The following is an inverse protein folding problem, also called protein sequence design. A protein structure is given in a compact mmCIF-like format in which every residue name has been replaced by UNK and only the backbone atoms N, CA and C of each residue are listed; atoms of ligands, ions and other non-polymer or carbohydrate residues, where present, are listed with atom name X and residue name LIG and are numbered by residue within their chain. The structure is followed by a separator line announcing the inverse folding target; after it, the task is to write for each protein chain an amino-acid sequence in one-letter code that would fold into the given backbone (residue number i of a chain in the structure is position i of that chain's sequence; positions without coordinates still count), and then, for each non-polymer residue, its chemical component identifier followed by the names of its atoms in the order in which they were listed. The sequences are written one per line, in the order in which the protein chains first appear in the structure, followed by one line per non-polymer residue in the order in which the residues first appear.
data_IF_680051969789
#
_entry.id   IF_680051969789
#
_cell.length_a   1.000
_cell.length_b   1.000
_cell.length_c   1.000
_cell.angle_alpha   90.00
_cell.angle_beta   90.00
_cell.angle_gamma   90.00
#
_symmetry.space_group_name_H-M   'P 1'
#
loop_
_entity.id
_entity.type
_entity.pdbx_description
1 polymer ?
#
# COMPACT_ATOMS: atom_id res chain seq x y z
N UNK A 1 -14.04 -0.92 -20.31
CA UNK A 1 -13.88 -0.03 -19.42
C UNK A 1 -13.76 -0.35 -18.18
N UNK A 2 -14.58 -0.45 -17.39
CA UNK A 2 -14.05 -1.48 -16.05
C UNK A 2 -13.46 -1.83 -15.55
N UNK A 3 -12.78 -2.77 -16.75
CA UNK A 3 -11.73 -3.77 -16.59
C UNK A 3 -10.63 -3.44 -16.34
N UNK A 4 -10.32 -2.00 -17.40
CA UNK A 4 -8.92 -1.12 -17.63
C UNK A 4 -8.68 -0.44 -16.34
N UNK A 5 -9.36 -0.17 -15.48
CA UNK A 5 -8.73 0.84 -14.48
C UNK A 5 -8.12 -0.15 -13.20
N UNK A 6 -8.72 -1.60 -13.41
CA UNK A 6 -8.63 -2.80 -12.68
C UNK A 6 -7.39 -3.90 -12.86
N UNK A 7 -7.34 -3.81 -14.27
CA UNK A 7 -6.28 -4.42 -15.43
C UNK A 7 -4.86 -3.21 -15.06
N UNK A 8 -5.10 -2.13 -14.66
CA UNK A 8 -3.90 -1.05 -15.23
C UNK A 8 -3.63 -1.25 -13.31
N UNK A 9 -4.04 -1.12 -12.59
CA UNK A 9 -3.82 -1.51 -11.00
C UNK A 9 -3.11 -2.63 -11.03
N UNK A 10 -4.05 -3.74 -11.36
CA UNK A 10 -3.00 -5.46 -11.51
C UNK A 10 -1.59 -4.99 -12.05
N UNK A 11 -1.41 -4.56 -13.34
CA UNK A 11 -0.16 -4.42 -13.75
C UNK A 11 0.59 -3.96 -13.06
N UNK A 12 0.50 -2.99 -12.40
CA UNK A 12 1.34 -1.73 -11.33
C UNK A 12 2.26 -3.05 -10.86
N UNK A 13 0.77 -3.72 -10.05
CA UNK A 13 1.60 -4.30 -8.47
C UNK A 13 1.87 -5.68 -9.11
N UNK A 14 1.89 -6.62 -10.47
CA UNK A 14 2.73 -7.07 -10.86
C UNK A 14 4.12 -6.78 -11.27
N UNK A 15 4.63 -5.63 -11.52
CA UNK A 15 5.58 -4.97 -11.75
C UNK A 15 6.52 -4.95 -10.86
N UNK A 16 5.68 -4.32 -9.68
CA UNK A 16 6.33 -4.01 -8.30
C UNK A 16 6.48 -5.61 -7.73
N UNK A 17 6.01 -6.52 -7.97
CA UNK A 17 6.54 -8.02 -6.84
C UNK A 17 7.50 -9.01 -8.15
N UNK A 18 7.84 -8.30 -9.41
CA UNK A 18 8.90 -8.91 -10.31
C UNK A 18 9.78 -7.73 -9.75
N UNK A 19 9.74 -6.77 -9.29
CA UNK A 19 11.03 -6.09 -8.82
C UNK A 19 11.31 -6.35 -7.61
N UNK A 20 10.43 -6.53 -6.77
CA UNK A 20 11.19 -7.01 -5.58
C UNK A 20 12.21 -8.40 -5.46
N UNK A 21 11.83 -9.25 -6.26
CA UNK A 21 11.86 -10.89 -6.05
C UNK A 21 13.72 -10.83 -6.45
N UNK A 22 13.56 -9.56 -7.38
CA UNK A 22 15.55 -9.32 -7.34
C UNK A 22 16.29 -9.15 -6.49
N UNK A 23 15.44 -8.65 -5.26
CA UNK A 23 16.57 -8.59 -3.94
C UNK A 23 16.36 -6.95 -3.45
N UNK A 24 16.66 -6.76 -2.42
CA UNK A 24 16.72 -5.48 -1.56
C UNK A 24 15.82 -4.52 -0.89
N UNK A 25 15.51 -3.56 -0.83
CA UNK A 25 14.39 -2.72 0.33
C UNK A 25 12.92 -3.13 -0.33
N UNK A 26 12.36 -3.77 0.24
CA UNK A 26 10.85 -3.98 -0.33
C UNK A 26 10.10 -2.56 -0.94
N UNK A 27 9.96 -2.19 0.21
CA UNK A 27 8.98 -0.51 0.55
C UNK A 27 10.28 0.70 -0.67
N UNK A 28 11.20 0.36 -0.67
CA UNK A 28 11.72 1.39 -1.83
C UNK A 28 11.67 1.05 -3.02
N UNK A 29 11.67 -0.54 -3.53
CA UNK A 29 11.37 -0.86 -4.93
C UNK A 29 10.09 -0.81 -4.97
N UNK A 30 8.78 -1.01 -4.21
CA UNK A 30 7.57 -0.81 -4.59
C UNK A 30 6.97 0.95 -4.80
N UNK A 31 7.71 1.52 -3.94
CA UNK A 31 7.73 3.21 -4.05
C UNK A 31 8.56 3.23 -5.30
N UNK A 32 9.44 3.30 -6.10
CA UNK A 32 9.81 3.89 -6.85
C UNK A 32 9.59 3.02 -8.09
N UNK A 33 8.58 2.13 -8.11
CA UNK A 33 7.91 1.26 -9.20
C UNK A 33 6.51 2.41 -9.41
N UNK A 34 5.83 2.59 -8.13
CA UNK A 34 4.82 3.26 -8.35
C UNK A 34 5.09 4.24 -8.90
N UNK A 35 6.24 5.28 -8.45
CA UNK A 35 6.26 7.04 -9.02
C UNK A 35 6.68 6.24 -10.45
N UNK A 36 7.84 5.49 -10.44
CA UNK A 36 8.11 5.69 -11.98
C UNK A 36 6.42 5.57 -13.24
N UNK A 37 5.83 4.38 -12.30
CA UNK A 37 4.60 3.87 -13.05
C UNK A 37 3.40 5.82 -13.10
N UNK A 38 3.05 6.45 -12.05
CA UNK A 38 2.52 7.40 -12.38
C UNK A 38 3.23 8.41 -13.27
N UNK A 39 4.61 8.71 -13.17
CA UNK A 39 5.51 9.81 -14.14
C UNK A 39 4.99 8.95 -15.95
N UNK A 40 5.09 7.60 -15.95
CA UNK A 40 4.93 7.13 -17.57
C UNK A 40 3.17 6.98 -17.57
N UNK A 41 2.62 6.77 -16.88
CA UNK A 41 1.17 6.74 -17.19
C UNK A 41 0.17 7.92 -16.37
N UNK A 42 0.16 9.21 -16.75
CA UNK A 42 -0.06 10.27 -15.15
C UNK A 42 -2.03 10.37 -15.51
N UNK A 43 -2.01 10.13 -17.34
CA UNK A 43 -3.96 10.33 -17.72
C UNK A 43 -4.72 9.25 -17.35
N UNK A 44 -3.92 8.03 -17.13
CA UNK A 44 -4.51 6.72 -16.69
C UNK A 44 -4.87 6.72 -15.11
N UNK A 45 -4.00 7.32 -14.29
CA UNK A 45 -4.25 7.25 -12.78
C UNK A 45 -4.89 9.02 -12.58
N UNK A 46 -4.83 9.61 -13.49
CA UNK A 46 -5.96 10.98 -13.17
C UNK A 46 -7.52 10.26 -13.61
N UNK A 47 -7.16 9.31 -14.13
CA UNK A 47 -8.86 9.06 -14.76
C UNK A 47 -9.51 8.10 -13.25
N UNK A 48 -8.33 6.91 -12.71
CA UNK A 48 -8.51 5.98 -11.68
C UNK A 48 -9.08 7.04 -10.48
N UNK A 49 -8.12 8.26 -10.42
CA UNK A 49 -8.47 9.23 -9.21
C UNK A 49 -9.86 10.13 -9.53
N UNK A 50 -10.16 10.34 -10.54
CA UNK A 50 -11.94 11.01 -11.17
C UNK A 50 -12.96 9.97 -10.67
N UNK A 51 -12.49 8.97 -11.13
CA UNK A 51 -13.46 7.62 -11.30
C UNK A 51 -14.03 7.29 -9.61
N UNK A 52 -12.75 7.38 -8.72
CA UNK A 52 -13.28 7.43 -7.47
C UNK A 52 -13.87 8.17 -6.92
N UNK A 53 -14.04 9.57 -6.82
CA UNK A 53 -14.49 10.90 -6.92
C UNK A 53 -16.23 10.95 -7.50
N UNK A 54 -16.09 9.84 -8.80
CA UNK A 54 -17.31 10.48 -9.50
C UNK A 54 -18.53 10.37 -9.18
N UNK A 55 -19.89 9.99 -10.48
CA UNK A 55 -21.09 10.34 -10.02
C UNK A 55 -21.50 8.59 -9.80
N UNK A 56 -20.91 8.25 -10.77
CA UNK A 56 -20.98 6.77 -10.93
C UNK A 56 -20.82 5.58 -10.34
N UNK A 57 -21.71 4.93 -9.54
CA UNK A 57 -22.16 4.66 -7.50
C UNK A 57 -21.05 2.92 -8.39
N UNK A 58 -21.65 2.17 -9.75
CA UNK A 58 -21.15 1.26 -10.04
C UNK A 58 -19.76 0.87 -10.44
N UNK A 59 -19.20 2.54 -10.81
CA UNK A 59 -17.86 2.60 -11.18
C UNK A 59 -17.19 2.77 -9.81
N UNK A 60 -17.26 3.60 -9.06
CA UNK A 60 -16.94 3.62 -7.25
C UNK A 60 -16.55 2.45 -6.51
N UNK A 61 -17.94 1.72 -7.04
CA UNK A 61 -17.70 -0.32 -6.19
C UNK A 61 -16.82 -1.00 -6.83
N UNK A 62 -16.64 -0.83 -8.21
CA UNK A 62 -15.74 -1.14 -9.06
C UNK A 62 -14.11 -1.01 -8.89
N UNK A 63 -13.63 0.21 -8.38
CA UNK A 63 -12.45 0.41 -7.81
C UNK A 63 -12.35 0.70 -6.64
N UNK A 64 -13.43 -0.02 -5.52
CA UNK A 64 -13.55 0.00 -4.15
C UNK A 64 -12.94 -1.61 -4.25
N UNK A 65 -13.66 -2.36 -4.68
CA UNK A 65 -12.98 -3.56 -4.69
C UNK A 65 -12.16 -4.09 -5.01
N UNK A 66 -11.61 -3.38 -6.21
CA UNK A 66 -9.58 -3.83 -6.82
C UNK A 66 -9.14 -3.05 -6.00
N UNK A 67 -9.39 -1.91 -4.86
CA UNK A 67 -8.31 -1.49 -3.92
C UNK A 67 -8.20 -2.57 -2.59
N UNK A 68 -9.69 -3.01 -2.56
CA UNK A 68 -10.03 -4.07 -0.98
C UNK A 68 -9.23 -5.14 -1.87
N UNK A 69 -9.13 -5.86 -2.98
CA UNK A 69 -8.45 -6.82 -3.30
C UNK A 69 -7.15 -6.74 -3.13
N UNK A 70 -6.53 -5.67 -3.46
CA UNK A 70 -5.22 -4.96 -3.26
C UNK A 70 -4.75 -5.39 -1.73
N UNK A 71 -5.09 -4.50 -0.81
CA UNK A 71 -5.33 -4.80 0.13
C UNK A 71 -4.92 -5.97 0.88
N UNK A 72 -6.53 -6.99 0.98
CA UNK A 72 -6.59 -8.39 0.64
C UNK A 72 -4.53 -8.95 0.61
N UNK A 73 -4.23 -8.79 -0.45
CA UNK A 73 -3.26 -9.54 -1.41
C UNK A 73 -2.10 -8.96 -0.01
N UNK A 74 -2.37 -8.08 0.23
CA UNK A 74 -0.47 -7.36 0.68
C UNK A 74 -1.22 -7.60 2.07
N UNK A 75 -2.12 -8.11 2.51
CA UNK A 75 -2.08 -8.31 4.40
C UNK A 75 -1.77 -9.84 3.94
N UNK A 76 -1.75 -10.39 2.84
CA UNK A 76 -1.24 -11.98 3.14
C UNK A 76 0.05 -12.04 3.15
N UNK A 77 0.21 -11.41 2.41
CA UNK A 77 1.83 -11.18 1.71
C UNK A 77 2.37 -10.94 3.25
N UNK A 78 1.86 -9.83 4.04
CA UNK A 78 2.51 -9.33 5.25
C UNK A 78 2.35 -10.17 6.53
N UNK A 79 1.03 -11.47 6.44
CA UNK A 79 0.95 -12.14 7.55
C UNK A 79 2.08 -13.03 7.51
N UNK A 80 2.43 -13.66 6.55
CA UNK A 80 3.14 -14.39 6.02
C UNK A 80 4.71 -13.97 6.32
N UNK A 81 5.27 -13.11 5.89
CA UNK A 81 6.60 -12.59 6.26
C UNK A 81 6.98 -12.17 7.92
N UNK A 82 5.75 -11.69 8.24
CA UNK A 82 6.10 -10.83 9.49
C UNK A 82 5.48 -12.01 10.72
N UNK A 83 4.48 -12.93 10.27
CA UNK A 83 3.81 -13.95 11.69
C UNK A 83 3.34 -13.69 12.15
N UNK A 84 2.41 -12.72 12.01
CA UNK A 84 1.54 -10.95 12.73
C UNK A 84 -0.04 -11.92 12.26
N UNK A 85 -0.84 -11.97 13.34
CA UNK A 85 -2.27 -12.28 13.20
C UNK A 85 -2.89 -10.79 12.05
N UNK A 86 -4.04 -11.68 11.23
CA UNK A 86 -5.01 -11.08 10.14
C UNK A 86 -5.02 -9.39 10.57
N UNK A 87 -5.76 -9.24 11.31
CA UNK A 87 -6.16 -8.23 12.08
C UNK A 87 -5.27 -7.07 12.08
N UNK A 88 -3.85 -7.47 12.46
CA UNK A 88 -2.82 -6.47 12.37
C UNK A 88 -2.23 -5.83 10.50
N UNK A 89 -2.21 -7.18 10.32
CA UNK A 89 -2.12 -7.54 8.76
C UNK A 89 -2.56 -6.52 7.82
N UNK A 90 -3.90 -7.10 8.20
CA UNK A 90 -4.72 -5.89 7.36
C UNK A 90 -5.00 -4.57 7.74
N UNK A 91 -4.58 -4.07 8.64
CA UNK A 91 -5.00 -2.69 9.05
C UNK A 91 -3.94 -2.20 8.77
N UNK A 92 -2.44 -2.82 8.33
CA UNK A 92 -1.44 -2.64 8.27
C UNK A 92 -1.07 -2.10 6.83
N UNK A 93 -1.83 -3.30 6.15
CA UNK A 93 -1.87 -3.01 5.00
C UNK A 93 -2.92 -1.59 4.14
N UNK A 94 -3.87 -1.55 4.89
CA UNK A 94 -4.80 -0.61 4.35
C UNK A 94 -4.60 0.91 4.46
N UNK A 95 -3.65 0.94 5.67
CA UNK A 95 -2.75 1.88 6.08
C UNK A 95 -1.52 2.56 5.10
N UNK A 96 -0.90 1.62 4.55
CA UNK A 96 -0.14 1.81 3.39
C UNK A 96 -0.36 1.78 2.00
N UNK A 97 -1.80 1.30 1.66
CA UNK A 97 -2.47 1.59 0.61
C UNK A 97 -3.34 3.09 0.37
N UNK A 98 -3.49 3.23 1.58
CA UNK A 98 -3.86 4.74 1.63
C UNK A 98 -3.19 5.77 1.58
N UNK A 99 -1.78 5.87 2.54
CA UNK A 99 -0.65 6.56 2.14
C UNK A 99 0.10 6.86 0.73
N UNK A 100 -0.07 5.42 -0.09
CA UNK A 100 0.71 5.55 -1.02
C UNK A 100 -0.06 6.03 -2.26
N UNK A 101 -1.62 5.89 -2.08
CA UNK A 101 -2.96 6.43 -3.37
C UNK A 101 -2.37 8.03 -3.08
N UNK A 102 -2.57 8.63 -1.55
CA UNK A 102 -2.73 9.46 -1.35
C UNK A 102 -1.42 10.42 -2.02
N UNK A 103 -0.17 10.24 -1.87
CA UNK A 103 0.67 10.61 -2.55
C UNK A 103 1.08 10.21 -3.89
N UNK A 104 0.41 9.29 -4.50
CA UNK A 104 0.32 9.54 -6.18
C UNK A 104 -0.60 10.37 -6.80
N UNK A 105 -1.91 10.86 -6.01
CA UNK A 105 -2.24 11.89 -6.22
C UNK A 105 -1.67 12.98 -6.51
N UNK A 106 -0.55 13.73 -5.11
CA UNK A 106 0.15 14.71 -5.28
C UNK A 106 1.64 14.48 -6.46
N UNK A 107 1.72 13.73 -6.19
CA UNK A 107 3.14 12.95 -7.68
C UNK A 107 2.42 13.97 -9.14
N UNK A 108 1.00 13.61 -9.40
CA UNK A 108 1.00 14.20 -10.53
C UNK A 108 1.08 15.59 -10.99
N UNK A 109 1.23 16.65 -9.67
CA UNK A 109 1.26 18.04 -9.82
C UNK A 109 2.09 18.80 -9.70
N UNK A 110 3.11 17.76 -9.53
CA UNK A 110 4.68 18.16 -8.70
C UNK A 110 5.85 17.90 -9.85
N UNK A 111 6.70 18.54 -9.73
CA UNK A 111 7.66 18.63 -10.54
C UNK A 111 9.03 17.36 -10.15
N UNK A 112 9.90 17.13 -10.88
CA UNK A 112 10.49 15.92 -10.72
C UNK A 112 11.35 16.11 -9.31
N UNK A 113 11.73 17.22 -9.46
CA UNK A 113 12.71 17.43 -7.85
C UNK A 113 11.64 16.98 -6.39
N UNK A 114 10.53 17.64 -6.44
CA UNK A 114 9.32 17.68 -5.68
C UNK A 114 8.91 15.94 -5.73
N UNK A 115 8.60 15.46 -6.76
CA UNK A 115 8.51 13.64 -6.66
C UNK A 115 9.32 13.20 -6.39
N UNK A 116 10.40 13.44 -5.94
CA UNK A 116 11.71 12.67 -5.44
C UNK A 116 11.67 12.99 -4.28
N UNK A 117 11.22 14.45 -3.45
CA UNK A 117 11.12 14.37 -2.03
C UNK A 117 9.95 13.75 -1.42
N UNK A 118 9.01 14.11 -2.17
CA UNK A 118 7.51 12.69 -1.73
C UNK A 118 8.18 11.21 -1.80
N UNK A 119 8.78 10.53 -2.61
CA UNK A 119 9.04 9.12 -3.23
C UNK A 119 9.92 9.20 -1.21
N UNK A 120 10.84 10.09 -1.02
CA UNK A 120 11.48 9.80 0.47
C UNK A 120 10.66 10.20 1.14
N UNK A 121 9.58 10.91 1.14
CA UNK A 121 8.80 10.75 2.30
C UNK A 121 7.89 9.60 2.23
N UNK A 122 7.59 9.22 1.19
CA UNK A 122 6.60 7.95 2.03
C UNK A 122 7.50 6.47 1.60
N UNK A 123 8.70 6.60 1.29
CA UNK A 123 9.67 5.40 2.17
C UNK A 123 9.73 5.54 3.11
N UNK A 124 9.96 6.75 3.66
CA UNK A 124 10.19 6.77 5.66
C UNK A 124 8.44 6.48 6.06
N UNK A 125 7.53 7.21 5.77
CA UNK A 125 6.20 6.85 5.92
C UNK A 125 5.82 5.42 6.17
N UNK A 126 5.88 5.02 5.44
CA UNK A 126 5.48 3.11 5.16
C UNK A 126 6.70 2.51 6.08
N UNK A 127 8.07 2.91 6.30
CA UNK A 127 8.54 2.24 7.06
C UNK A 127 8.28 2.14 8.77
N UNK A 128 7.90 3.90 9.13
CA UNK A 128 7.15 4.14 10.21
C UNK A 128 5.37 3.29 10.47
N UNK A 129 4.85 2.59 9.12
CA UNK A 129 3.85 2.18 9.37
C UNK A 129 4.18 0.65 9.74
N UNK A 130 5.45 0.04 9.22
CA UNK A 130 5.79 -1.23 8.71
C UNK A 130 6.09 -1.68 10.52
N UNK A 131 7.47 -0.76 10.85
CA UNK A 131 7.69 -0.67 12.62
C UNK A 131 6.53 -0.67 13.51
N UNK A 132 5.85 0.30 13.16
CA UNK A 132 4.62 0.41 14.16
C UNK A 132 3.47 -0.45 14.44
N UNK A 133 3.09 -1.14 13.65
CA UNK A 133 2.64 -2.76 13.67
C UNK A 133 3.38 -3.54 14.10
N UNK A 134 4.49 -3.95 13.65
CA UNK A 134 5.18 -4.85 14.41
C UNK A 134 5.56 -4.62 15.32
N UNK A 135 5.82 -3.28 15.94
CA UNK A 135 6.65 -2.87 17.63
C UNK A 135 5.12 -3.11 18.52
N UNK A 136 3.86 -2.73 18.20
CA UNK A 136 2.43 -2.48 18.47
C UNK A 136 2.05 -4.07 18.95
N UNK A 137 2.44 -5.29 17.80
CA UNK A 137 2.22 -6.53 18.02
C UNK A 137 2.63 -7.00 18.94
N UNK A 138 4.11 -7.14 19.06
CA UNK A 138 5.06 -7.47 20.28
C UNK A 138 4.85 -7.10 20.96
N UNK A 139 4.40 -5.99 21.58
CA UNK A 139 4.16 -5.34 22.94
C UNK A 139 2.86 -5.73 23.62
N UNK A 140 1.90 -6.24 22.74
CA UNK A 140 0.81 -6.82 22.98
C UNK A 140 0.51 -8.36 23.55
N UNK A 141 1.77 -8.89 22.32
CA UNK A 141 2.45 -10.53 23.33
C UNK A 141 2.81 -10.49 24.39
N UNK A 142 3.54 -9.44 24.74
CA UNK A 142 4.39 -9.24 26.45
C UNK A 142 3.79 -8.66 27.13
N UNK A 143 2.41 -8.61 27.00
CA UNK A 143 1.44 -7.67 27.65
C UNK A 143 0.53 -9.05 28.40
N UNK A 144 0.50 -10.11 27.07
CA UNK A 144 -0.73 -11.00 27.47
C UNK A 144 0.13 -12.48 28.05
N UNK A 145 1.70 -12.58 27.76
CA UNK A 145 2.59 -13.27 28.70
C UNK A 145 2.60 -12.89 29.77
N UNK A 146 2.41 -11.65 30.49
CA UNK A 146 2.33 -11.17 31.83
C UNK A 146 1.93 -11.41 32.64
N UNK A 147 0.32 -11.15 31.70
CA UNK A 147 -1.04 -11.23 32.61
C UNK A 147 -1.19 -12.95 32.97
N UNK A 148 -0.89 -14.05 32.14
CA UNK A 148 -0.72 -15.10 32.27
C UNK A 148 -0.09 -15.60 33.65
N UNK A 149 1.32 -15.15 34.15
CA UNK A 149 1.98 -15.13 34.78
C UNK A 149 1.67 -14.96 36.30
N UNK A 150 0.83 -13.85 35.97
CA UNK A 150 0.20 -13.22 37.46
C UNK A 150 -1.07 -13.97 38.12
N UNK A 151 -1.46 -15.03 37.32
CA UNK A 151 -2.61 -15.29 37.24
C UNK A 151 -2.37 -17.13 38.04
N UNK A 152 -1.26 -17.53 37.97
CA UNK A 152 -0.67 -18.54 38.84
C UNK A 152 -0.26 -18.56 40.17
#
# INVERSE_FOLDING_TARGET
MVDESGLMLRQLMRQARQRIAKGGSVIRTSVSTFMEFIGNNPNAFRLLLRERSGTSAAFRAAVAREIQHFIAELADYLELENRMPRSFTEAQAEAMVTIVFSAGAEALDVDIEQRRQLEERLVLQLRMISKGAYYWYRREQEKMALAHLSEE
#
